data_IF_201200610624
#
_entry.id   IF_201200610624
#
_cell.length_a   1.000
_cell.length_b   1.000
_cell.length_c   1.000
_cell.angle_alpha   90.00
_cell.angle_beta   90.00
_cell.angle_gamma   90.00
#
_symmetry.space_group_name_H-M   'P 1'
#
loop_
_entity.id
_entity.type
_entity.pdbx_description
1 polymer ?
#
# COMPACT_ATOMS: atom_id res chain seq x y z
N UNK A 1 -9.90 -11.67 -4.19
CA UNK A 1 -10.75 -10.79 -3.87
C UNK A 1 -10.50 -9.71 -5.57
N UNK A 2 -11.59 -8.62 -5.07
CA UNK A 2 -11.96 -7.91 -6.78
C UNK A 2 -10.71 -6.88 -6.51
N UNK A 3 -9.90 -6.23 -6.95
CA UNK A 3 -9.06 -4.98 -7.26
C UNK A 3 -10.15 -3.98 -7.39
N UNK A 4 -9.61 -2.88 -7.29
CA UNK A 4 -10.74 -1.81 -7.65
C UNK A 4 -10.19 -1.17 -8.91
N UNK A 5 -10.98 -0.89 -9.85
CA UNK A 5 -10.57 -0.29 -10.99
C UNK A 5 -10.70 1.16 -11.58
N UNK A 6 -11.70 1.77 -10.49
CA UNK A 6 -11.46 3.27 -11.08
C UNK A 6 -11.47 3.84 -9.21
N UNK A 7 -11.75 5.05 -9.12
CA UNK A 7 -11.46 5.97 -8.02
C UNK A 7 -11.68 7.06 -8.33
N UNK A 8 -12.48 7.93 -7.44
CA UNK A 8 -12.79 9.26 -7.45
C UNK A 8 -12.57 9.48 -5.97
N UNK A 9 -11.77 11.19 -5.51
CA UNK A 9 -11.65 11.54 -4.66
C UNK A 9 -11.94 12.96 -4.44
N UNK A 10 -12.45 13.74 -4.03
CA UNK A 10 -12.73 15.33 -3.64
C UNK A 10 -12.78 15.38 -2.31
N UNK A 11 -11.97 16.47 -1.93
CA UNK A 11 -11.89 17.15 -0.69
C UNK A 11 -11.05 16.10 0.32
N UNK A 12 -10.25 15.88 -0.02
CA UNK A 12 -9.08 15.22 0.51
C UNK A 12 -7.69 15.35 0.67
N UNK A 13 -7.12 16.26 1.93
CA UNK A 13 -5.66 16.60 1.84
C UNK A 13 -5.54 17.38 0.98
N UNK A 14 -4.37 17.13 0.39
CA UNK A 14 -3.94 17.61 -0.94
C UNK A 14 -5.15 17.41 -2.44
N UNK A 15 -5.58 16.16 -2.28
CA UNK A 15 -6.83 15.97 -3.12
C UNK A 15 -7.90 16.98 -3.27
N UNK A 16 -8.33 18.17 -3.94
CA UNK A 16 -8.94 18.81 -4.14
C UNK A 16 -10.49 17.94 -5.16
N UNK A 17 -9.71 17.97 -6.20
CA UNK A 17 -10.54 16.70 -7.11
C UNK A 17 -9.74 16.13 -7.71
N UNK A 18 -9.76 15.23 -7.78
CA UNK A 18 -9.79 13.57 -8.73
C UNK A 18 -10.45 12.59 -9.31
N UNK A 19 -11.02 13.23 -10.47
CA UNK A 19 -11.96 12.42 -11.23
C UNK A 19 -12.11 10.90 -11.73
N UNK A 20 -12.33 9.97 -11.42
CA UNK A 20 -12.01 8.77 -12.35
C UNK A 20 -11.29 7.74 -12.53
N UNK A 21 -9.89 8.14 -11.73
CA UNK A 21 -8.49 8.01 -12.18
C UNK A 21 -8.78 6.12 -12.33
N UNK A 22 -8.50 5.79 -13.08
CA UNK A 22 -8.18 3.91 -13.28
C UNK A 22 -7.24 3.33 -13.07
N UNK A 23 -7.52 1.98 -12.80
CA UNK A 23 -6.22 1.64 -12.07
C UNK A 23 -5.98 0.20 -12.47
N UNK A 24 -5.03 -0.34 -12.82
CA UNK A 24 -4.49 -1.62 -13.52
C UNK A 24 -4.27 -2.19 -12.30
N UNK A 25 -3.22 -3.28 -12.51
CA UNK A 25 -3.04 -4.64 -11.40
C UNK A 25 -1.98 -3.78 -10.77
N UNK A 26 -1.14 -3.17 -12.02
CA UNK A 26 -0.31 -2.06 -11.34
C UNK A 26 0.02 -0.50 -11.59
N UNK A 27 0.31 0.20 -10.65
CA UNK A 27 -0.05 1.87 -10.49
C UNK A 27 1.24 2.30 -10.30
N UNK A 28 2.13 2.81 -10.43
CA UNK A 28 3.37 3.57 -10.35
C UNK A 28 3.31 5.17 -10.08
N UNK A 29 3.09 5.41 -8.86
CA UNK A 29 3.07 7.07 -8.61
C UNK A 29 3.80 7.63 -8.50
N UNK A 30 4.22 8.33 -9.13
CA UNK A 30 6.02 9.12 -9.46
C UNK A 30 5.39 10.40 -9.57
N UNK A 31 6.62 11.45 -8.88
CA UNK A 31 5.83 12.95 -8.55
C UNK A 31 7.19 13.63 -7.45
N UNK A 32 7.15 14.63 -7.28
CA UNK A 32 7.44 15.32 -6.19
C UNK A 32 7.96 14.84 -4.82
N UNK A 33 8.49 15.28 -3.83
CA UNK A 33 8.22 15.86 -2.22
C UNK A 33 6.96 16.18 -2.61
N UNK A 34 6.05 16.04 -1.60
CA UNK A 34 4.67 17.21 -1.26
C UNK A 34 3.50 17.34 -2.73
N UNK A 35 4.08 16.37 -3.34
CA UNK A 35 3.05 16.60 -4.73
C UNK A 35 1.74 15.68 -4.41
N UNK A 36 1.38 14.58 -3.49
CA UNK A 36 0.69 14.18 -3.17
C UNK A 36 0.50 12.73 -2.93
N UNK A 37 1.48 11.85 -3.34
CA UNK A 37 1.76 10.92 -3.56
C UNK A 37 1.22 10.26 -2.05
N UNK A 38 1.81 10.34 -1.00
CA UNK A 38 1.61 9.43 0.66
C UNK A 38 -0.04 10.13 0.66
N UNK A 39 -0.41 11.69 0.24
CA UNK A 39 -1.72 11.87 0.48
C UNK A 39 -3.15 10.45 -0.06
N UNK A 40 -2.62 9.98 -1.89
CA UNK A 40 -2.82 9.33 -2.19
C UNK A 40 -3.49 7.62 -1.60
N UNK A 41 -1.75 7.74 -1.17
CA UNK A 41 -1.37 6.06 -0.43
C UNK A 41 -2.79 6.26 0.88
N UNK A 42 -2.02 7.60 1.48
CA UNK A 42 -3.10 7.81 2.93
C UNK A 42 -4.82 7.14 3.11
N UNK A 43 -5.43 7.67 1.73
CA UNK A 43 -6.83 7.62 1.45
C UNK A 43 -7.31 5.94 1.63
N UNK A 44 -6.07 5.16 1.20
CA UNK A 44 -6.85 3.67 1.45
C UNK A 44 -6.70 3.39 2.99
N UNK A 45 -5.62 3.92 3.11
CA UNK A 45 -5.67 3.61 4.77
C UNK A 45 -7.18 3.84 5.84
N UNK A 46 -7.27 5.13 5.17
CA UNK A 46 -8.51 5.77 5.57
C UNK A 46 -9.70 4.97 5.72
N UNK A 47 -10.08 4.66 4.31
CA UNK A 47 -10.93 3.69 4.18
C UNK A 47 -11.07 2.34 4.04
N UNK A 48 -9.62 1.92 4.86
CA UNK A 48 -9.71 0.49 5.30
C UNK A 48 -9.95 0.70 6.75
N UNK A 49 -9.72 1.38 7.27
CA UNK A 49 -10.22 1.93 8.77
C UNK A 49 -11.68 1.99 8.91
N UNK A 50 -12.50 2.79 7.88
CA UNK A 50 -13.32 2.95 7.66
C UNK A 50 -14.58 1.51 7.47
N UNK A 51 -14.14 0.83 6.98
CA UNK A 51 -14.85 -0.62 6.54
C UNK A 51 -14.27 -1.55 7.72
N UNK A 52 -13.64 -1.17 8.70
CA UNK A 52 -13.83 -1.85 9.65
C UNK A 52 -14.32 -1.47 11.03
N UNK A 53 -14.92 0.20 10.72
CA UNK A 53 -15.83 0.60 11.77
C UNK A 53 -14.70 0.96 13.26
N UNK A 54 -13.43 1.43 12.26
CA UNK A 54 -12.61 2.45 13.28
C UNK A 54 -12.60 3.92 12.74
N UNK A 55 -13.48 4.47 11.79
CA UNK A 55 -13.10 5.91 11.06
C UNK A 55 -12.96 6.94 12.56
N UNK A 56 -14.05 6.81 13.63
CA UNK A 56 -13.87 8.03 14.34
C UNK A 56 -12.68 7.67 15.20
N UNK A 57 -12.37 6.69 15.87
CA UNK A 57 -10.97 6.10 16.03
C UNK A 57 -10.20 6.51 15.38
N UNK A 58 -9.74 6.10 14.45
CA UNK A 58 -8.28 6.41 13.54
C UNK A 58 -8.35 7.85 13.27
N UNK A 59 -9.59 8.70 12.93
CA UNK A 59 -9.81 10.34 12.85
C UNK A 59 -9.47 11.00 14.17
N UNK A 60 -9.72 10.74 15.04
CA UNK A 60 -9.22 11.33 16.57
C UNK A 60 -7.62 10.91 16.83
N UNK A 61 -6.99 9.88 16.47
CA UNK A 61 -5.58 9.38 16.78
C UNK A 61 -4.87 10.45 15.67
N UNK A 62 -5.54 10.50 14.99
CA UNK A 62 -5.13 11.32 13.44
C UNK A 62 -4.78 12.98 13.58
N UNK A 63 -5.67 13.79 14.77
CA UNK A 63 -5.76 15.27 14.41
C UNK A 63 -7.14 15.53 13.99
N UNK A 64 -8.36 14.69 14.07
CA UNK A 64 -9.46 14.98 13.97
C UNK A 64 -9.77 15.69 12.43
N UNK A 65 -11.03 15.96 12.05
CA UNK A 65 -11.38 15.91 10.97
C UNK A 65 -10.85 17.02 9.90
N UNK A 66 -10.37 18.21 10.15
CA UNK A 66 -9.44 18.90 9.28
C UNK A 66 -8.12 18.37 9.03
N UNK A 67 -7.68 17.56 9.55
CA UNK A 67 -5.95 16.34 9.06
C UNK A 67 -6.41 16.05 7.61
N UNK A 68 -7.31 15.38 7.57
CA UNK A 68 -8.27 14.82 6.40
C UNK A 68 -9.31 15.83 5.24
N UNK A 69 -9.41 16.82 5.49
CA UNK A 69 -10.35 17.67 4.88
C UNK A 69 -9.07 18.60 3.92
N UNK A 70 -9.54 18.46 2.61
CA UNK A 70 -8.31 19.30 1.96
C UNK A 70 -8.73 21.21 2.52
N UNK A 71 -7.44 21.73 2.96
CA UNK A 71 -7.50 22.55 4.13
C UNK A 71 -8.62 22.97 4.85
N UNK A 72 -9.02 21.89 5.59
CA UNK A 72 -9.94 21.68 6.62
C UNK A 72 -11.38 22.06 5.93
N UNK A 73 -12.16 22.04 7.89
CA UNK A 73 -13.59 22.55 7.39
C UNK A 73 -13.93 23.18 6.63
N UNK A 74 -13.21 24.76 6.85
CA UNK A 74 -13.66 26.00 6.57
C UNK A 74 -13.54 26.33 5.16
N UNK A 75 -12.37 25.56 4.63
CA UNK A 75 -12.60 25.37 2.68
C UNK A 75 -13.39 24.84 2.64
N UNK A 76 -13.31 23.40 2.98
CA UNK A 76 -14.10 22.33 2.21
C UNK A 76 -15.01 21.50 3.49
N UNK A 77 -16.13 21.73 3.33
CA UNK A 77 -17.07 21.58 4.20
C UNK A 77 -17.13 19.85 4.32
N UNK A 78 -17.00 18.98 3.44
CA UNK A 78 -17.11 17.71 3.12
C UNK A 78 -16.09 16.58 2.22
N UNK A 79 -15.67 15.81 2.73
CA UNK A 79 -15.30 15.22 1.19
C UNK A 79 -16.15 13.72 0.80
N UNK A 80 -15.35 13.50 -0.07
CA UNK A 80 -16.62 12.36 -1.23
C UNK A 80 -15.63 11.34 -1.37
N UNK A 81 -15.96 10.17 -2.14
CA UNK A 81 -15.51 9.27 -2.41
C UNK A 81 -16.00 8.54 -3.57
N UNK A 82 -15.70 8.29 -4.64
CA UNK A 82 -16.30 6.99 -5.46
C UNK A 82 -15.43 5.89 -5.81
N UNK A 83 -15.85 4.80 -5.64
CA UNK A 83 -14.87 3.44 -5.68
C UNK A 83 -15.40 2.18 -6.34
N UNK A 84 -15.03 1.68 -7.55
CA UNK A 84 -15.44 0.83 -8.94
C UNK A 84 -14.80 -0.52 -8.77
N UNK A 85 -15.41 -1.51 -8.07
CA UNK A 85 -14.79 -3.12 -8.37
C UNK A 85 -15.48 -3.86 -9.56
N UNK A 86 -14.99 -3.38 -10.60
CA UNK A 86 -15.73 -3.94 -11.89
C UNK A 86 -16.88 -3.57 -11.72
N UNK A 87 -18.08 -4.38 -12.28
CA UNK A 87 -20.06 -3.77 -11.68
C UNK A 87 -20.34 -3.59 -9.93
N UNK A 88 -19.24 -3.59 -9.64
CA UNK A 88 -19.41 -3.57 -7.89
C UNK A 88 -19.33 -2.08 -7.67
N UNK A 89 -19.94 -1.34 -7.14
CA UNK A 89 -19.20 -0.07 -6.32
C UNK A 89 -19.63 0.34 -5.19
N UNK A 90 -19.10 1.44 -4.10
CA UNK A 90 -18.99 2.02 -3.16
C UNK A 90 -18.97 3.55 -3.45
N UNK A 91 -19.61 4.31 -2.56
CA UNK A 91 -20.04 5.60 -2.62
C UNK A 91 -20.01 6.31 -1.30
N UNK A 92 -19.13 7.37 -1.04
CA UNK A 92 -19.32 7.84 0.48
C UNK A 92 -19.48 9.65 0.43
N UNK A 93 -19.90 10.00 1.20
CA UNK A 93 -19.63 11.70 1.55
C UNK A 93 -19.47 11.48 3.50
N UNK A 94 -18.45 12.67 3.89
CA UNK A 94 -18.48 12.82 5.46
C UNK A 94 -18.21 13.93 5.62
N UNK A 95 -18.65 14.30 6.40
CA UNK A 95 -19.11 16.06 6.74
C UNK A 95 -18.19 15.73 8.86
N UNK A 96 -17.58 17.10 8.78
CA UNK A 96 -17.07 17.26 10.03
C UNK A 96 -18.21 17.44 11.36
N UNK A 97 -18.18 17.06 12.30
CA UNK A 97 -18.94 17.34 13.29
C UNK A 97 -18.32 18.30 14.37
N UNK A 98 -18.98 19.22 15.46
CA UNK A 98 -18.47 20.04 16.08
C UNK A 98 -18.11 18.89 17.53
N UNK A 99 -18.38 17.60 17.46
CA UNK A 99 -17.21 16.32 18.44
C UNK A 99 -16.12 16.59 18.13
N UNK A 100 -15.51 16.94 16.33
CA UNK A 100 -14.11 16.51 15.89
C UNK A 100 -14.31 15.02 15.39
N UNK A 101 -15.49 14.57 14.81
CA UNK A 101 -14.89 13.53 14.21
C UNK A 101 -15.75 13.37 13.01
N UNK A 102 -16.08 12.40 12.07
CA UNK A 102 -16.95 12.83 10.88
C UNK A 102 -18.30 11.73 11.01
N UNK A 103 -19.06 12.59 10.11
CA UNK A 103 -20.68 11.72 9.95
C UNK A 103 -20.67 11.20 8.69
N UNK A 104 -21.24 10.24 8.30
CA UNK A 104 -21.96 10.05 6.84
C UNK A 104 -22.87 11.31 6.88
N UNK A 105 -22.58 12.00 5.84
CA UNK A 105 -23.69 12.56 4.59
C UNK A 105 -24.29 11.81 3.58
N UNK A 106 -23.51 10.79 3.55
CA UNK A 106 -24.24 9.70 2.52
C UNK A 106 -23.30 9.31 2.31
N UNK A 107 -24.05 7.37 2.20
CA UNK A 107 -22.79 6.35 2.00
C UNK A 107 -24.24 5.16 1.47
N UNK A 108 -23.33 5.13 0.65
CA UNK A 108 -24.48 4.10 -0.64
C UNK A 108 -23.16 2.81 -1.64
N UNK A 109 -24.38 1.73 -1.86
CA UNK A 109 -23.62 0.71 -2.71
C UNK A 109 -24.14 0.97 -4.57
N UNK A 110 -23.56 1.03 -5.05
CA UNK A 110 -23.66 1.20 -6.48
C UNK A 110 -23.84 -0.22 -7.16
N UNK A 111 -24.72 -0.40 -7.81
CA UNK A 111 -24.14 -1.38 -8.99
C UNK A 111 -24.89 -1.38 -10.68
N UNK A 112 -23.43 -1.55 -11.56
CA UNK A 112 -23.35 -1.23 -12.76
C UNK A 112 -24.83 -1.72 -13.57
N UNK A 113 -24.88 -3.08 -13.67
CA UNK A 113 -25.99 -3.53 -13.90
C UNK A 113 -27.43 -2.79 -14.01
N UNK A 114 -27.75 -2.65 -13.06
CA UNK A 114 -29.05 -1.61 -12.53
C UNK A 114 -28.83 -0.24 -12.84
N UNK A 115 -27.64 0.13 -12.86
CA UNK A 115 -27.35 1.50 -13.18
C UNK A 115 -27.62 2.71 -11.93
N UNK A 116 -27.99 1.40 -10.80
CA UNK A 116 -28.53 2.38 -9.53
C UNK A 116 -27.95 2.41 -8.36
N UNK A 117 -27.73 3.18 -7.39
CA UNK A 117 -27.62 3.20 -5.91
C UNK A 117 -28.33 2.43 -4.89
N UNK A 118 -27.42 1.91 -4.11
CA UNK A 118 -28.25 1.87 -2.73
C UNK A 118 -27.83 1.91 -1.83
N UNK A 119 -28.70 3.27 -1.10
CA UNK A 119 -28.53 3.67 0.06
C UNK A 119 -28.27 3.01 1.15
N UNK A 120 -27.18 3.07 2.00
CA UNK A 120 -27.29 2.51 3.07
C UNK A 120 -27.51 3.88 3.83
N UNK A 121 -27.70 4.83 4.41
CA UNK A 121 -28.37 6.01 4.94
C UNK A 121 -27.17 7.05 4.93
N UNK A 122 -27.89 8.35 5.88
CA UNK A 122 -26.70 8.91 6.59
C UNK A 122 -27.07 9.52 8.04
N UNK A 123 -26.39 10.25 8.48
CA UNK A 123 -26.02 10.87 9.97
C UNK A 123 -25.70 9.91 10.70
N UNK A 124 -25.15 8.79 10.89
CA UNK A 124 -24.22 7.65 11.49
C UNK A 124 -22.96 8.08 11.23
N UNK A 125 -22.23 7.73 12.87
CA UNK A 125 -20.72 8.00 12.60
C UNK A 125 -19.85 6.84 11.58
N UNK A 126 -20.48 5.07 12.27
CA UNK A 126 -19.63 4.36 11.45
C UNK A 126 -20.40 3.97 10.19
N UNK A 127 -19.55 2.78 9.70
CA UNK A 127 -19.84 2.72 8.04
C UNK A 127 -21.34 1.64 8.69
N UNK A 128 -22.42 1.94 8.05
CA UNK A 128 -23.34 0.32 7.83
C UNK A 128 -23.71 -0.65 6.71
N UNK A 129 -22.22 -0.47 6.03
CA UNK A 129 -22.06 -1.09 5.03
C UNK A 129 -21.98 -2.95 5.18
N UNK A 130 -22.04 -3.21 6.77
CA UNK A 130 -22.04 -4.64 7.10
C UNK A 130 -24.02 -5.08 7.43
N UNK A 131 -24.54 -3.85 7.50
CA UNK A 131 -25.94 -3.86 8.12
C UNK A 131 -27.01 -4.79 7.33
N UNK A 132 -26.74 -5.74 6.23
CA UNK A 132 -27.52 -6.41 5.72
C UNK A 132 -28.11 -5.84 4.33
N UNK A 133 -27.85 -4.53 4.00
CA UNK A 133 -28.29 -3.90 3.02
C UNK A 133 -27.15 -4.62 1.39
N UNK A 134 -28.32 -5.05 0.68
CA UNK A 134 -27.65 -5.25 -0.50
C UNK A 134 -26.63 -6.20 -0.69
N UNK A 135 -26.55 -7.39 -0.10
CA UNK A 135 -25.72 -8.55 0.19
C UNK A 135 -24.63 -8.82 -0.93
N UNK A 136 -25.04 -8.78 -2.35
CA UNK A 136 -24.12 -9.33 -2.79
C UNK A 136 -22.79 -8.47 -3.64
N UNK A 137 -23.80 -6.80 -3.22
CA UNK A 137 -22.25 -5.59 -3.43
C UNK A 137 -21.83 -5.65 -2.49
N UNK A 138 -22.12 -5.95 -1.39
CA UNK A 138 -21.57 -5.74 -0.50
C UNK A 138 -20.60 -6.84 -0.04
N UNK A 139 -20.99 -8.02 -0.33
CA UNK A 139 -19.54 -9.86 -0.49
C UNK A 139 -18.55 -8.80 -1.22
N UNK A 140 -18.81 -8.00 -2.29
CA UNK A 140 -17.73 -8.00 -3.12
C UNK A 140 -16.89 -6.71 -2.28
N UNK A 141 -17.22 -5.40 -1.90
CA UNK A 141 -16.76 -4.30 -1.44
C UNK A 141 -16.08 -4.23 -0.37
N UNK A 142 -16.78 -4.89 0.26
CA UNK A 142 -16.49 -4.98 2.26
C UNK A 142 -15.12 -5.68 2.38
N UNK A 143 -15.61 -6.89 2.33
CA UNK A 143 -13.66 -7.78 2.14
C UNK A 143 -12.86 -7.68 1.02
N UNK A 144 -12.67 -6.47 0.11
CA UNK A 144 -11.63 -6.30 -0.71
C UNK A 144 -10.93 -4.96 -0.41
N UNK A 145 -12.09 -3.97 0.63
CA UNK A 145 -11.29 -2.61 1.15
C UNK A 145 -10.62 -2.89 2.49
N UNK A 146 -11.40 -3.90 3.47
CA UNK A 146 -10.77 -4.54 4.58
C UNK A 146 -9.52 -4.90 4.24
N UNK A 147 -9.43 -5.68 3.25
CA UNK A 147 -8.25 -6.63 2.88
C UNK A 147 -6.84 -5.42 2.97
N UNK A 148 -7.14 -4.49 2.58
CA UNK A 148 -6.40 -3.35 1.76
C UNK A 148 -4.91 -3.10 2.84
N UNK A 149 -3.86 -3.48 2.31
CA UNK A 149 -2.86 -2.99 3.45
C UNK A 149 -2.22 -2.30 2.67
N UNK A 150 -1.66 -0.98 3.71
CA UNK A 150 -0.14 -0.48 2.85
C UNK A 150 0.93 -0.37 3.80
N UNK A 151 1.92 -1.62 3.32
CA UNK A 151 3.32 -1.62 3.97
C UNK A 151 4.66 -0.41 3.79
N UNK A 152 4.62 -0.02 5.10
CA UNK A 152 5.72 1.02 5.47
C UNK A 152 6.86 0.99 6.18
N UNK A 153 7.99 0.25 6.04
CA UNK A 153 9.32 -0.38 6.45
C UNK A 153 10.28 0.53 6.33
N UNK A 154 9.99 2.01 6.43
CA UNK A 154 10.91 2.79 6.75
C UNK A 154 11.47 3.38 8.40
N UNK A 155 11.05 3.00 9.21
CA UNK A 155 11.94 2.83 10.76
C UNK A 155 12.57 1.82 10.79
N UNK A 156 14.13 2.21 10.88
CA UNK A 156 14.72 1.16 11.12
C UNK A 156 15.62 1.76 12.11
N UNK A 157 15.00 2.26 12.77
CA UNK A 157 15.65 2.63 13.98
C UNK A 157 16.39 0.84 14.82
N UNK A 158 17.06 1.48 15.82
CA UNK A 158 17.35 0.43 16.88
C UNK A 158 16.02 0.05 17.54
N UNK A 159 14.92 0.81 18.21
CA UNK A 159 13.79 0.45 18.13
C UNK A 159 12.53 -0.17 16.80
N UNK A 160 13.12 -0.17 16.14
CA UNK A 160 12.17 -0.91 15.11
C UNK A 160 11.65 -2.21 15.30
N UNK A 161 10.19 -1.88 14.96
CA UNK A 161 9.49 -3.31 15.51
C UNK A 161 10.18 -4.09 14.68
N UNK A 162 10.51 -4.44 13.42
CA UNK A 162 11.05 -5.55 12.72
C UNK A 162 12.56 -5.82 13.44
N UNK A 163 12.69 -5.30 14.26
CA UNK A 163 14.21 -6.06 14.92
C UNK A 163 14.34 -6.48 16.14
N UNK A 164 12.87 -5.94 16.89
CA UNK A 164 12.54 -6.83 18.31
C UNK A 164 11.94 -8.17 18.35
N UNK A 165 11.78 -8.82 19.56
CA UNK A 165 11.13 -10.31 20.00
C UNK A 165 9.13 -9.59 19.20
N UNK A 166 8.69 -10.71 18.77
CA UNK A 166 7.32 -10.51 18.63
C UNK A 166 6.69 -11.91 19.21
N UNK A 167 5.74 -11.91 19.56
CA UNK A 167 4.21 -12.89 19.64
C UNK A 167 4.51 -13.80 18.47
N UNK A 168 4.59 -15.34 18.70
CA UNK A 168 4.33 -16.06 17.52
C UNK A 168 3.38 -16.14 17.07
N UNK A 169 2.16 -16.49 18.05
CA UNK A 169 0.60 -16.27 17.14
C UNK A 169 0.48 -15.25 16.38
N UNK A 170 0.97 -14.07 16.70
CA UNK A 170 0.95 -13.10 15.04
C UNK A 170 1.36 -13.17 14.42
N UNK A 171 0.76 -14.37 13.43
CA UNK A 171 1.12 -14.51 12.06
C UNK A 171 0.24 -14.88 10.98
N UNK A 172 -1.00 -14.21 11.33
CA UNK A 172 -1.96 -14.51 10.33
C UNK A 172 -1.78 -13.71 8.99
N UNK A 173 -1.18 -12.15 8.84
CA UNK A 173 -0.48 -11.37 8.18
C UNK A 173 0.81 -10.90 8.44
N UNK A 174 1.61 -10.66 7.19
CA UNK A 174 2.51 -9.69 8.05
C UNK A 174 2.42 -8.42 8.20
N UNK A 175 2.19 -8.13 9.35
CA UNK A 175 2.07 -6.49 9.69
C UNK A 175 2.86 -5.57 8.94
N UNK A 176 1.89 -4.81 8.43
CA UNK A 176 2.17 -3.44 7.80
C UNK A 176 4.03 -2.21 7.71
N UNK A 177 4.47 -2.81 9.38
CA UNK A 177 5.53 -2.25 9.60
C UNK A 177 6.56 -3.63 9.90
N UNK A 178 5.98 -4.74 9.23
CA UNK A 178 7.20 -5.81 9.62
C UNK A 178 7.16 -6.35 11.54
N UNK A 179 6.57 -5.85 12.08
CA UNK A 179 6.64 -5.91 13.59
C UNK A 179 6.77 -7.25 13.53
N UNK A 180 6.07 -8.31 12.86
CA UNK A 180 6.07 -9.60 13.20
C UNK A 180 6.42 -10.41 11.97
N UNK A 181 7.46 -10.11 11.42
CA UNK A 181 8.31 -10.62 10.45
C UNK A 181 8.79 -12.05 10.84
N UNK A 182 9.46 -12.62 11.93
CA UNK A 182 9.72 -13.52 12.55
C UNK A 182 8.43 -14.41 12.57
N UNK A 183 7.98 -13.82 13.25
CA UNK A 183 6.54 -14.99 12.87
C UNK A 183 5.72 -15.53 11.83
N UNK A 184 5.72 -14.22 10.94
CA UNK A 184 5.08 -14.57 9.67
C UNK A 184 5.76 -15.74 9.46
N UNK A 185 7.16 -15.43 8.71
CA UNK A 185 8.02 -15.95 8.01
C UNK A 185 7.84 -17.55 8.71
N UNK A 186 7.95 -17.80 10.19
CA UNK A 186 7.93 -18.78 10.91
C UNK A 186 6.41 -19.90 9.98
N UNK A 187 5.21 -19.36 10.37
CA UNK A 187 4.18 -19.68 9.41
C UNK A 187 4.69 -20.10 7.95
N UNK A 188 5.20 -19.30 6.94
CA UNK A 188 5.60 -19.80 5.61
C UNK A 188 6.41 -20.60 5.89
N UNK A 189 7.08 -21.34 6.66
CA UNK A 189 8.33 -22.47 6.64
C UNK A 189 7.44 -23.49 6.85
N UNK A 190 6.34 -23.36 7.95
CA UNK A 190 5.68 -24.59 8.29
C UNK A 190 4.56 -24.69 7.21
N UNK A 191 3.82 -23.91 6.63
CA UNK A 191 2.39 -23.87 6.23
C UNK A 191 2.31 -23.98 4.60
N UNK A 192 3.71 -23.53 3.68
CA UNK A 192 3.98 -22.48 2.68
C UNK A 192 5.35 -22.96 2.60
N UNK A 193 6.24 -24.24 2.76
CA UNK A 193 7.49 -24.01 2.36
C UNK A 193 8.10 -24.14 1.25
N UNK A 194 7.42 -23.67 -0.08
CA UNK A 194 7.72 -23.41 -1.32
C UNK A 194 8.05 -21.48 -1.28
N UNK A 195 6.86 -21.56 -0.89
CA UNK A 195 7.47 -19.70 -0.83
C UNK A 195 8.24 -19.40 0.29
N UNK A 196 8.41 -20.22 1.20
CA UNK A 196 9.14 -19.91 2.15
C UNK A 196 10.66 -19.62 1.27
N UNK A 197 10.60 -20.82 0.92
CA UNK A 197 12.55 -21.08 0.26
C UNK A 197 12.54 -20.35 -1.22
N UNK A 198 11.65 -19.77 -1.76
CA UNK A 198 11.63 -18.67 -2.45
C UNK A 198 12.33 -17.28 -2.16
N UNK A 199 11.59 -16.68 -1.30
CA UNK A 199 11.75 -15.92 -0.20
C UNK A 199 13.40 -15.95 0.43
N UNK A 200 13.99 -16.87 0.59
CA UNK A 200 15.03 -17.37 0.99
C UNK A 200 15.86 -17.35 -0.25
N UNK A 201 15.42 -17.98 -1.05
CA UNK A 201 16.56 -18.13 -2.11
C UNK A 201 16.93 -15.80 -2.57
N UNK A 202 15.40 -15.61 -3.16
CA UNK A 202 15.45 -14.24 -3.28
C UNK A 202 16.49 -13.45 -2.43
N UNK A 203 16.29 -13.40 -1.41
CA UNK A 203 17.39 -12.46 0.08
C UNK A 203 18.19 -12.89 -0.38
N UNK A 204 19.22 -14.26 -1.34
CA UNK A 204 20.59 -14.64 -1.28
C UNK A 204 20.98 -14.16 -1.99
N UNK A 205 19.85 -13.46 -3.42
CA UNK A 205 20.51 -12.33 -4.53
C UNK A 205 20.64 -11.11 -3.75
N UNK A 206 20.21 -10.74 -2.92
CA UNK A 206 20.46 -9.23 -2.47
C UNK A 206 21.70 -8.92 -1.97
N UNK A 207 21.46 -10.14 -0.82
CA UNK A 207 22.70 -10.46 0.49
C UNK A 207 23.41 -12.07 0.42
N UNK A 208 24.37 -12.24 -0.71
CA UNK A 208 25.13 -13.08 -0.89
C UNK A 208 25.65 -13.98 0.19
N UNK A 209 26.01 -13.24 1.45
CA UNK A 209 26.55 -13.95 2.72
C UNK A 209 25.80 -14.19 3.56
N UNK A 210 24.51 -13.99 3.34
CA UNK A 210 23.29 -14.51 4.17
C UNK A 210 23.08 -16.05 3.48
N UNK A 211 23.09 -17.09 4.03
CA UNK A 211 22.94 -18.62 4.18
C UNK A 211 21.59 -18.92 4.56
N UNK A 212 20.99 -18.69 6.05
CA UNK A 212 19.14 -18.66 5.92
C UNK A 212 18.90 -18.43 6.89
N UNK A 213 17.69 -18.24 7.02
CA UNK A 213 16.78 -18.07 8.72
C UNK A 213 16.70 -18.90 9.49
N UNK A 214 16.95 -18.72 10.45
CA UNK A 214 16.87 -19.88 12.00
C UNK A 214 15.63 -19.44 12.83
N UNK A 215 14.81 -19.77 11.96
CA UNK A 215 13.38 -19.44 13.10
C UNK A 215 12.88 -20.36 14.03
N UNK A 216 13.23 -19.97 14.93
CA UNK A 216 12.66 -20.94 16.29
C UNK A 216 12.07 -20.17 17.68
N UNK A 217 10.91 -20.43 18.08
CA UNK A 217 10.63 -19.86 19.59
C UNK A 217 11.57 -19.78 20.15
N UNK A 218 11.36 -19.01 20.94
CA UNK A 218 12.47 -19.07 22.53
C UNK A 218 11.95 -20.12 23.24
N UNK A 219 13.34 -20.90 23.93
CA UNK A 219 13.03 -21.95 24.71
C UNK A 219 12.28 -21.40 25.83
N UNK A 220 12.72 -20.29 26.67
CA UNK A 220 12.26 -20.15 27.92
C UNK A 220 11.09 -19.62 27.69
N UNK A 221 10.61 -18.69 26.79
CA UNK A 221 9.02 -18.22 26.21
C UNK A 221 8.65 -19.35 24.97
N UNK A 222 8.30 -20.11 25.23
CA UNK A 222 7.52 -20.80 23.46
C UNK A 222 6.22 -19.96 22.80
N UNK A 223 6.20 -18.62 23.11
CA UNK A 223 4.81 -17.86 22.48
C UNK A 223 5.62 -16.46 22.06
N UNK A 224 7.22 -17.04 22.26
CA UNK A 224 7.76 -15.47 21.24
C UNK A 224 8.46 -16.04 20.35
N UNK A 225 9.18 -15.30 19.52
CA UNK A 225 10.43 -15.47 18.59
C UNK A 225 11.04 -14.23 18.35
N UNK A 226 11.77 -13.83 17.66
CA UNK A 226 13.05 -12.96 16.79
C UNK A 226 13.34 -13.79 15.82
N UNK A 227 13.49 -12.41 14.86
CA UNK A 227 14.14 -12.58 13.49
C UNK A 227 15.67 -13.30 14.24
N UNK A 228 16.51 -14.52 13.60
CA UNK A 228 17.74 -14.96 13.48
C UNK A 228 18.16 -15.50 12.27
N UNK A 229 19.08 -15.48 11.70
CA UNK A 229 19.77 -15.62 10.39
C UNK A 229 21.03 -16.36 10.80
N UNK A 230 21.29 -16.61 9.46
CA UNK A 230 23.08 -17.80 9.65
C UNK A 230 23.32 -17.27 8.26
N UNK A 231 25.09 -16.65 8.74
CA UNK A 231 25.87 -16.36 7.41
C UNK A 231 26.44 -17.88 6.85
N UNK A 232 26.93 -17.41 5.65
CA UNK A 232 27.34 -18.58 5.28
C UNK A 232 29.21 -19.18 5.70
N UNK A 233 28.92 -19.62 5.93
CA UNK A 233 30.41 -20.76 6.83
C UNK A 233 30.76 -20.01 7.93
N UNK A 234 29.56 -19.88 8.52
CA UNK A 234 29.37 -19.58 10.26
C UNK A 234 28.24 -20.35 10.39
N UNK A 235 28.57 -21.23 12.00
CA UNK A 235 27.64 -21.42 13.04
C UNK A 235 27.03 -20.13 13.68
N UNK A 236 27.10 -19.14 13.95
CA UNK A 236 26.81 -17.97 15.03
C UNK A 236 25.63 -17.61 14.59
N UNK A 237 24.70 -17.80 15.36
CA UNK A 237 23.02 -17.31 15.34
C UNK A 237 23.66 -15.72 15.19
N UNK A 238 22.94 -15.03 13.87
CA UNK A 238 23.01 -13.39 14.00
C UNK A 238 21.73 -13.13 14.30
N UNK A 239 21.17 -11.99 14.87
CA UNK A 239 19.98 -11.26 15.32
C UNK A 239 19.59 -10.43 14.02
N UNK A 240 18.33 -10.05 14.28
CA UNK A 240 17.91 -9.05 12.83
C UNK A 240 18.69 -7.84 12.53
N UNK A 241 18.73 -7.28 13.80
CA UNK A 241 19.43 -5.84 14.16
C UNK A 241 21.19 -5.93 13.41
N UNK A 242 21.78 -7.15 13.10
CA UNK A 242 22.66 -7.07 12.74
C UNK A 242 22.94 -7.26 11.00
N UNK A 243 20.96 -6.95 10.40
CA UNK A 243 21.30 -6.95 8.99
C UNK A 243 21.44 -5.30 8.96
N UNK A 244 21.71 -4.85 7.61
CA UNK A 244 21.92 -3.63 6.92
C UNK A 244 20.59 -3.47 6.89
N UNK A 245 20.43 -2.14 6.62
CA UNK A 245 19.11 -1.85 7.06
C UNK A 245 18.09 -2.02 5.67
N UNK A 246 18.67 -1.93 4.39
CA UNK A 246 18.61 -2.16 2.95
C UNK A 246 17.90 -3.89 2.95
N UNK A 247 18.87 -4.43 3.69
CA UNK A 247 18.52 -6.31 3.57
C UNK A 247 17.21 -6.46 4.48
N UNK A 248 16.95 -6.12 5.76
CA UNK A 248 15.91 -6.11 6.33
C UNK A 248 14.58 -5.50 5.67
N UNK A 249 14.83 -4.32 5.37
CA UNK A 249 13.48 -4.01 4.45
C UNK A 249 13.28 -4.71 3.17
N UNK A 250 14.56 -5.36 2.36
CA UNK A 250 14.18 -5.68 1.41
C UNK A 250 13.74 -7.25 1.16
N UNK A 251 14.19 -8.39 2.81
CA UNK A 251 13.38 -9.68 3.41
C UNK A 251 11.64 -9.11 3.72
N UNK A 252 11.45 -7.88 4.02
CA UNK A 252 9.95 -7.71 4.60
C UNK A 252 9.56 -7.49 3.26
N UNK A 253 9.93 -6.58 1.88
CA UNK A 253 9.20 -6.46 0.80
C UNK A 253 8.99 -8.07 -0.34
N UNK A 254 10.10 -8.65 -0.19
CA UNK A 254 9.89 -10.43 -0.26
C UNK A 254 9.30 -11.14 0.04
N UNK A 255 9.04 -10.92 1.64
CA UNK A 255 8.15 -12.08 2.04
C UNK A 255 6.54 -11.08 1.52
N UNK A 256 6.23 -9.89 1.49
CA UNK A 256 4.93 -9.22 0.83
C UNK A 256 4.98 -9.91 -0.68
N UNK A 257 5.37 -9.84 -1.16
CA UNK A 257 5.24 -10.22 -2.91
C UNK A 257 5.55 -11.51 -3.32
N UNK A 258 5.97 -12.47 -2.35
CA UNK A 258 6.23 -13.72 -2.53
C UNK A 258 5.31 -14.64 -1.50
N UNK A 259 4.35 -14.07 -0.93
CA UNK A 259 3.65 -14.89 0.17
C UNK A 259 2.49 -15.74 -0.86
N UNK A 260 2.18 -16.94 -0.55
CA UNK A 260 0.75 -17.48 -1.10
C UNK A 260 -0.35 -16.66 -1.23
N UNK A 261 -0.45 -16.56 -2.61
CA UNK A 261 -1.89 -16.55 -3.34
C UNK A 261 -3.31 -16.37 -2.41
N UNK A 262 -3.39 -17.18 -1.47
CA UNK A 262 -4.34 -17.65 -0.81
C UNK A 262 -4.46 -16.66 0.66
N UNK A 263 -3.10 -16.01 0.86
CA UNK A 263 -2.12 -14.68 2.26
C UNK A 263 -2.91 -13.41 1.43
N UNK A 264 -2.50 -12.82 -0.02
CA UNK A 264 -2.27 -11.77 -0.66
C UNK A 264 -3.75 -10.68 -0.16
N UNK A 265 -3.49 -9.44 0.17
CA UNK A 265 -4.64 -8.74 -0.08
C UNK A 265 -5.15 -8.73 -1.72
N UNK A 266 -6.29 -8.08 -1.62
CA UNK A 266 -6.98 -7.41 -2.92
C UNK A 266 -6.47 -6.45 -3.32
N UNK A 267 -5.22 -5.64 -2.69
CA UNK A 267 -4.52 -4.62 -2.96
C UNK A 267 -3.59 -4.71 -1.97
N UNK A 268 -2.30 -4.38 -2.68
CA UNK A 268 -1.04 -4.63 -1.98
C UNK A 268 -0.70 -2.84 -2.18
N UNK A 269 -0.39 -2.11 -1.45
CA UNK A 269 0.13 -0.78 -1.17
C UNK A 269 1.40 -0.54 -0.81
N UNK A 270 2.54 -0.17 -1.04
CA UNK A 270 3.76 0.44 -0.93
C UNK A 270 3.71 1.59 -1.11
N UNK A 271 4.47 2.65 0.13
CA UNK A 271 4.83 3.79 -0.06
C UNK A 271 6.51 3.93 0.22
N UNK A 272 7.18 4.33 -1.19
CA UNK A 272 8.65 4.68 -1.08
C UNK A 272 9.08 3.10 -0.72
N UNK A 273 8.89 1.65 -1.38
CA UNK A 273 9.29 0.74 -0.91
C UNK A 273 11.05 0.37 -1.20
N UNK A 274 11.56 1.43 -1.91
CA UNK A 274 12.80 1.13 -2.70
C UNK A 274 14.24 1.66 -2.09
N UNK A 275 13.56 2.99 -0.51
CA UNK A 275 14.28 3.66 0.11
C UNK A 275 15.13 2.59 1.27
N UNK A 276 16.53 3.15 0.80
CA UNK A 276 17.93 2.34 1.42
C UNK A 276 17.69 1.19 0.59
N UNK A 277 17.49 0.62 -0.60
CA UNK A 277 18.17 -0.32 -1.42
C UNK A 277 18.91 -0.01 -2.13
N UNK A 278 20.06 -0.90 -2.28
CA UNK A 278 21.27 -1.07 -3.37
C UNK A 278 20.43 -1.08 -4.75
N UNK A 279 20.47 -0.80 -5.67
CA UNK A 279 20.20 -0.60 -7.30
C UNK A 279 19.86 -1.96 -7.34
N UNK A 280 20.61 -2.77 -7.29
CA UNK A 280 20.49 -4.47 -7.74
C UNK A 280 19.42 -4.89 -7.28
N UNK A 281 19.21 -4.50 -5.84
CA UNK A 281 17.90 -4.69 -5.04
C UNK A 281 16.72 -4.05 -5.23
N UNK A 282 16.66 -3.15 -5.90
CA UNK A 282 15.50 -2.28 -6.56
C UNK A 282 15.04 -3.05 -8.07
N UNK A 283 16.36 -3.45 -8.57
CA UNK A 283 15.90 -4.00 -9.79
C UNK A 283 15.31 -5.49 -9.78
N UNK A 284 15.42 -6.44 -9.05
CA UNK A 284 14.90 -7.44 -8.33
C UNK A 284 13.20 -7.02 -7.79
N UNK A 285 13.62 -6.24 -6.79
CA UNK A 285 11.95 -5.39 -6.32
C UNK A 285 11.26 -5.47 -7.62
N UNK A 286 10.95 -4.70 -8.45
CA UNK A 286 10.68 -4.61 -9.56
C UNK A 286 10.51 -5.47 -10.38
N UNK A 287 11.31 -6.57 -10.62
CA UNK A 287 11.03 -7.86 -10.76
C UNK A 287 9.61 -8.68 -10.47
N UNK A 288 9.66 -8.66 -9.09
CA UNK A 288 8.68 -9.23 -8.24
C UNK A 288 7.80 -8.37 -8.06
N UNK A 289 7.24 -7.60 -8.33
CA UNK A 289 6.45 -6.87 -8.69
C UNK A 289 5.48 -6.66 -9.68
N UNK A 290 6.14 -6.63 -11.07
CA UNK A 290 6.17 -7.11 -12.07
C UNK A 290 5.03 -8.64 -12.06
N UNK A 291 5.83 -9.19 -11.35
CA UNK A 291 5.78 -11.17 -11.26
C UNK A 291 3.99 -10.93 -10.58
N UNK A 292 4.30 -10.52 -9.11
CA UNK A 292 3.04 -10.31 -8.68
C UNK A 292 1.91 -9.29 -9.15
N UNK A 293 2.04 -8.20 -10.06
CA UNK A 293 0.82 -8.01 -10.79
C UNK A 293 0.39 -8.76 -11.67
N UNK A 294 0.79 -9.07 -11.77
CA UNK A 294 0.24 -10.53 -13.04
C UNK A 294 -1.26 -11.07 -12.36
N UNK A 295 -1.25 -11.15 -11.06
CA UNK A 295 -2.28 -11.55 -10.75
C UNK A 295 -3.10 -10.64 -9.35
N UNK A 296 -2.49 -10.51 -8.87
CA UNK A 296 -2.77 -9.25 -7.86
C UNK A 296 -2.27 -8.04 -7.86
N UNK A 297 -2.87 -7.00 -7.19
CA UNK A 297 -3.14 -5.42 -7.47
C UNK A 297 -2.22 -4.83 -6.27
N UNK A 298 -1.22 -3.87 -7.51
CA UNK A 298 -0.15 -3.19 -6.39
C UNK A 298 -0.93 -1.52 -6.53
N UNK A 299 -0.35 -0.53 -6.06
CA UNK A 299 -0.18 0.49 -6.41
C UNK A 299 0.75 1.02 -5.05
N UNK A 300 2.24 1.63 -5.79
CA UNK A 300 3.58 2.03 -5.55
C UNK A 300 3.40 3.58 -5.66
N UNK A 301 3.96 4.16 -4.05
CA UNK A 301 4.82 5.58 -4.74
C UNK A 301 6.21 5.23 -4.81
N UNK A 302 6.76 6.26 -5.51
CA UNK A 302 8.04 6.27 -5.36
C UNK A 302 9.26 7.70 -6.01
N UNK A 303 9.94 8.01 -5.24
CA UNK A 303 10.73 8.84 -6.08
C UNK A 303 12.19 8.45 -6.51
N UNK A 304 12.13 7.45 -6.88
CA UNK A 304 13.64 7.04 -7.45
C UNK A 304 13.18 6.89 -8.81
N UNK A 305 14.41 7.44 -9.65
CA UNK A 305 14.67 7.31 -11.33
C UNK A 305 14.64 5.63 -11.51
N UNK A 306 15.87 5.24 -10.74
CA UNK A 306 15.92 3.92 -10.75
C UNK A 306 15.02 2.82 -10.71
N UNK A 307 13.94 3.00 -9.31
CA UNK A 307 12.48 2.11 -9.70
C UNK A 307 11.64 2.16 -10.71
N UNK A 308 11.30 3.89 -11.15
CA UNK A 308 10.84 4.13 -12.32
C UNK A 308 11.52 3.47 -13.62
N UNK A 309 12.40 3.41 -14.39
CA UNK A 309 12.99 3.01 -14.84
C UNK A 309 12.53 1.57 -15.01
N UNK A 310 12.21 0.74 -13.91
CA UNK A 310 11.56 -0.79 -14.30
C UNK A 310 10.66 -0.85 -14.79
N UNK A 311 9.91 0.38 -15.40
CA UNK A 311 8.45 -0.09 -15.71
C UNK A 311 8.13 0.88 -16.79
N UNK A 312 7.08 0.03 -17.51
CA UNK A 312 6.36 0.88 -18.82
C UNK A 312 5.48 1.92 -18.43
N UNK A 313 5.76 3.00 -19.35
CA UNK A 313 4.90 3.99 -19.43
C UNK A 313 3.35 3.66 -18.51
N UNK A 314 2.35 2.73 -19.37
CA UNK A 314 1.48 2.51 -19.08
C UNK A 314 0.68 2.06 -17.41
N UNK A 315 2.12 1.90 -16.92
CA UNK A 315 2.17 1.70 -15.39
C UNK A 315 1.92 3.06 -14.50
N UNK A 316 2.60 4.08 -15.30
CA UNK A 316 3.16 5.44 -14.55
C UNK A 316 1.81 5.98 -14.35
N UNK A 317 1.51 6.46 -13.28
CA UNK A 317 0.59 7.72 -12.77
C UNK A 317 1.63 8.94 -12.50
N UNK A 318 1.76 10.03 -12.69
CA UNK A 318 2.52 11.22 -12.79
C UNK A 318 1.29 12.04 -11.80
N UNK A 319 2.10 12.37 -10.40
CA UNK A 319 1.48 13.22 -9.80
C UNK A 319 2.17 14.34 -9.60
N UNK A 320 1.04 15.86 -9.69
CA UNK A 320 1.63 16.80 -9.63
C UNK A 320 1.42 17.70 -8.48
N UNK A 321 1.43 18.59 -8.73
CA UNK A 321 0.75 19.99 -7.84
C UNK A 321 1.01 21.53 -8.46
N UNK A 322 -0.74 21.93 -8.47
CA UNK A 322 -0.90 22.88 -9.38
C UNK A 322 -1.50 23.52 -8.61
N UNK A 323 -1.23 24.45 -8.21
CA UNK A 323 -1.65 25.88 -6.97
C UNK A 323 -1.88 24.85 -5.59
N UNK A 324 -2.91 25.05 -5.42
CA UNK A 324 -3.42 24.26 -4.04
C UNK A 324 -3.67 22.81 -4.36
N UNK A 325 -3.75 22.26 -5.09
CA UNK A 325 -3.88 20.91 -5.22
C UNK A 325 -3.28 19.50 -5.38
N UNK A 326 -3.16 18.54 -5.75
CA UNK A 326 -2.85 17.33 -6.16
C UNK A 326 -3.49 17.05 -8.00
N UNK A 327 -2.53 16.80 -8.72
CA UNK A 327 -3.06 16.11 -10.15
C UNK A 327 -2.56 15.00 -10.18
N UNK A 328 -4.01 13.90 -11.18
CA UNK A 328 -2.62 12.78 -11.31
C UNK A 328 -3.40 12.44 -13.04
N UNK A 329 -2.13 11.75 -13.63
CA UNK A 329 -1.93 11.70 -15.32
C UNK A 329 -1.43 10.27 -15.01
N UNK A 330 -1.83 9.39 -15.65
CA UNK A 330 -1.29 8.42 -16.23
C UNK A 330 -0.74 8.62 -17.25
N UNK A 331 0.52 8.30 -17.63
CA UNK A 331 1.23 8.06 -18.55
C UNK A 331 0.87 7.36 -20.08
N UNK A 332 1.12 7.62 -21.56
CA UNK A 332 0.96 7.14 -22.58
C UNK A 332 1.94 6.71 -23.63
N UNK A 333 2.28 5.67 -23.98
CA UNK A 333 3.56 5.40 -24.61
C UNK A 333 3.37 6.12 -25.76
N UNK A 334 2.08 6.20 -26.94
CA UNK A 334 2.07 6.59 -27.94
C UNK A 334 2.10 8.22 -27.91
N UNK A 335 2.30 8.89 -26.99
CA UNK A 335 2.47 10.26 -26.63
C UNK A 335 3.75 10.58 -26.22
N UNK A 336 4.66 9.28 -25.63
CA UNK A 336 6.13 9.50 -25.67
C UNK A 336 7.07 8.77 -26.65
N UNK A 337 6.28 8.18 -27.77
CA UNK A 337 7.60 7.33 -28.38
C UNK A 337 8.55 7.90 -28.87
N UNK A 338 8.55 8.89 -29.27
CA UNK A 338 9.91 9.93 -29.90
C UNK A 338 10.74 10.18 -28.72
N UNK A 339 10.53 9.77 -27.60
CA UNK A 339 11.44 10.19 -26.47
C UNK A 339 11.96 8.75 -25.87
N UNK A 340 10.96 7.52 -26.28
CA UNK A 340 11.42 6.28 -25.42
C UNK A 340 12.68 5.69 -26.73
N UNK A 341 12.80 6.07 -27.25
CA UNK A 341 13.55 5.52 -28.74
C UNK A 341 15.65 5.97 -28.03
N UNK A 342 15.41 7.45 -27.66
CA UNK A 342 16.35 7.68 -27.41
C UNK A 342 16.54 7.88 -25.14
N UNK A 343 16.13 8.07 -24.72
CA UNK A 343 15.68 8.18 -23.61
C UNK A 343 15.25 7.43 -22.18
N UNK A 344 15.14 6.89 -21.01
CA UNK A 344 14.46 5.97 -20.24
C UNK A 344 13.64 7.01 -19.76
N UNK A 345 12.53 6.35 -19.19
CA UNK A 345 11.44 7.46 -18.34
C UNK A 345 12.29 8.18 -17.21
N UNK A 346 13.17 7.38 -16.37
CA UNK A 346 13.88 8.44 -15.41
C UNK A 346 14.46 9.21 -15.75
N UNK A 347 15.28 9.03 -17.20
CA UNK A 347 15.92 10.44 -17.53
C UNK A 347 14.43 11.47 -18.62
N UNK A 348 13.52 10.83 -18.89
CA UNK A 348 12.42 12.09 -19.01
C UNK A 348 11.93 12.51 -17.87
N UNK A 349 11.74 11.74 -16.64
CA UNK A 349 11.27 12.40 -15.81
C UNK A 349 12.47 13.63 -15.04
N UNK A 350 13.63 13.53 -15.20
CA UNK A 350 14.70 14.20 -14.66
C UNK A 350 14.85 15.77 -15.47
N UNK A 351 14.21 15.50 -16.87
CA UNK A 351 14.18 16.32 -18.10
C UNK A 351 12.75 17.33 -17.84
N UNK A 352 11.44 16.81 -16.76
CA UNK A 352 10.47 17.43 -17.01
C UNK A 352 9.92 17.47 -17.69
N UNK A 353 9.20 16.26 -18.76
CA UNK A 353 9.06 16.50 -20.20
C UNK A 353 7.55 15.86 -19.93
N UNK A 354 7.07 15.16 -19.03
CA UNK A 354 5.68 14.65 -18.42
C UNK A 354 5.31 14.97 -17.13
N UNK A 355 5.97 16.12 -16.46
CA UNK A 355 5.76 16.82 -15.16
C UNK A 355 6.15 15.48 -13.97
N UNK A 356 5.76 16.23 -13.00
CA UNK A 356 6.22 15.77 -12.08
C UNK A 356 7.40 16.02 -11.10
N UNK A 357 8.26 16.53 -11.89
CA UNK A 357 9.85 16.96 -10.92
C UNK A 357 9.85 18.35 -9.80
N UNK A 358 10.53 17.93 -8.08
CA UNK A 358 10.46 18.84 -7.47
C UNK A 358 10.57 20.10 -8.25
N UNK A 359 10.30 20.92 -8.02
CA UNK A 359 10.43 22.79 -8.26
C UNK A 359 11.31 23.21 -7.40
#
# INVERSE_FOLDING_TARGET
MNPIRKITIRGYKSIRSMEGLTLGNLNVLVGANGAGKSNFISFFRLLARLMASELNYYVAKNGGPDAFLHHGRKKTPQMEAEMYFGNNGYKLALEPTQGNGFIFSKEQFYWDYTGRDFPLGAGHAETESTKGSHPNVARYVVPSVKSWIVYHFHDTSDSAPMKQRCALNDNAWLRPDGSNLPAYLYRLLHQFPDHFRRIADTVRLVAPFFADFQLRPNPLDPHSIQLEWREKDSDFPFLGHQLSDGTLRFICLAAVLLQPDELMPATILFDEPELGLHPYAIELLASLMRQTASKHQLIVSTQSVELLDQFDPEHVIVVDREGEQSTFKRLDSAQLNDWLDEYTLGELWKRNVFGGRPR
#
